data_IF_061034735379
#
_entry.id   IF_061034735379
#
_cell.length_a   1.000
_cell.length_b   1.000
_cell.length_c   1.000
_cell.angle_alpha   90.00
_cell.angle_beta   90.00
_cell.angle_gamma   90.00
#
_symmetry.space_group_name_H-M   'P 1'
#
loop_
_entity.id
_entity.type
_entity.pdbx_description
1 polymer ?
#
# COMPACT_ATOMS: atom_id res chain seq x y z
N UNK A 1 -5.06 13.03 -3.07
CA UNK A 1 -5.40 12.04 -1.88
C UNK A 1 -5.11 12.64 -0.76
N UNK A 2 -6.07 12.71 0.52
CA UNK A 2 -5.50 13.54 1.39
C UNK A 2 -4.17 12.75 2.24
N UNK A 3 -3.82 11.84 2.05
CA UNK A 3 -2.45 10.58 2.50
C UNK A 3 -1.55 11.46 2.23
N UNK A 4 -1.53 11.88 0.75
CA UNK A 4 -0.42 12.46 -0.17
C UNK A 4 0.20 13.83 0.17
N UNK A 5 -0.83 14.20 0.55
CA UNK A 5 -1.01 16.21 1.11
C UNK A 5 -0.65 15.56 2.36
N UNK A 6 -0.63 14.97 3.24
CA UNK A 6 -0.10 14.92 4.71
C UNK A 6 1.15 14.27 4.51
N UNK A 7 1.64 13.70 3.53
CA UNK A 7 3.13 13.12 3.50
C UNK A 7 3.94 14.53 3.51
N UNK A 8 3.40 15.16 2.18
CA UNK A 8 4.29 16.05 1.97
C UNK A 8 4.20 17.39 3.22
N UNK A 9 3.19 17.39 3.50
CA UNK A 9 3.33 18.44 4.78
C UNK A 9 4.47 18.47 5.80
N UNK A 10 4.96 16.88 5.81
CA UNK A 10 5.93 16.30 6.85
C UNK A 10 6.87 16.67 5.93
N UNK A 11 7.12 16.25 5.05
CA UNK A 11 9.05 16.56 4.09
C UNK A 11 8.80 17.76 4.36
N UNK A 12 7.94 18.82 4.18
CA UNK A 12 8.07 20.17 4.10
C UNK A 12 8.35 20.94 5.58
N UNK A 13 7.82 20.43 6.15
CA UNK A 13 8.37 20.32 8.17
C UNK A 13 9.74 19.84 8.34
N UNK A 14 9.71 19.34 7.70
CA UNK A 14 11.68 18.43 7.57
C UNK A 14 12.35 19.25 6.93
N UNK A 15 11.89 19.27 5.74
CA UNK A 15 13.07 20.34 5.16
C UNK A 15 13.02 21.89 5.53
N UNK A 16 12.24 22.54 6.51
CA UNK A 16 12.33 23.36 6.92
C UNK A 16 13.38 23.67 8.40
N UNK A 17 12.72 22.52 9.45
CA UNK A 17 13.80 21.78 10.35
C UNK A 17 15.46 21.70 9.81
N UNK A 18 15.70 21.25 9.05
CA UNK A 18 16.84 20.39 8.48
C UNK A 18 18.35 21.85 8.80
N UNK A 19 18.77 21.71 9.87
CA UNK A 19 19.84 22.73 9.79
C UNK A 19 21.39 22.51 8.93
N UNK A 20 21.13 21.14 8.86
CA UNK A 20 22.51 20.42 7.96
C UNK A 20 22.68 21.41 6.27
N UNK A 21 21.45 21.55 5.75
CA UNK A 21 21.29 22.21 4.24
C UNK A 21 20.29 23.00 4.39
N UNK A 22 19.71 23.85 3.64
CA UNK A 22 18.91 24.80 3.02
C UNK A 22 18.14 23.24 1.99
N UNK A 23 17.21 23.13 2.43
CA UNK A 23 16.13 21.92 1.41
C UNK A 23 15.46 22.88 0.98
N UNK A 24 14.76 23.04 -0.21
CA UNK A 24 13.52 23.47 -1.07
C UNK A 24 12.66 22.05 -1.62
N UNK A 25 11.60 21.96 -1.57
CA UNK A 25 10.47 21.07 -1.76
C UNK A 25 9.91 21.46 -2.87
N UNK A 26 10.16 21.06 -4.27
CA UNK A 26 9.36 20.97 -5.22
C UNK A 26 8.11 20.19 -5.34
N UNK A 27 6.88 20.29 -5.29
CA UNK A 27 6.11 19.26 -5.34
C UNK A 27 5.46 19.05 -6.80
N UNK A 28 5.51 17.81 -7.23
CA UNK A 28 4.57 17.63 -8.32
C UNK A 28 3.35 16.27 -7.67
N UNK A 29 2.00 16.41 -8.90
CA UNK A 29 1.27 15.62 -8.51
C UNK A 29 0.96 15.24 -9.66
N UNK A 30 0.50 13.65 -10.03
CA UNK A 30 -0.07 13.35 -11.28
C UNK A 30 -1.55 13.37 -11.12
N UNK A 31 -2.02 13.71 -12.60
CA UNK A 31 -3.84 13.77 -11.52
C UNK A 31 -4.56 12.64 -12.14
N UNK A 32 -3.61 10.76 -12.85
CA UNK A 32 -4.20 10.44 -13.08
C UNK A 32 -3.06 9.09 -12.54
N UNK A 33 -3.16 8.19 -12.55
CA UNK A 33 -2.04 6.80 -12.47
C UNK A 33 -1.83 6.07 -13.19
N UNK A 34 -1.43 7.02 -14.37
CA UNK A 34 -1.07 6.30 -15.71
C UNK A 34 0.54 6.45 -16.03
N UNK A 35 1.29 5.88 -16.40
CA UNK A 35 2.91 5.39 -16.43
C UNK A 35 3.49 6.47 -17.01
N UNK A 36 2.65 6.73 -18.22
CA UNK A 36 3.10 7.77 -19.23
C UNK A 36 3.31 9.17 -18.83
N UNK A 37 2.14 9.72 -17.43
CA UNK A 37 2.10 10.92 -17.32
C UNK A 37 3.24 10.84 -15.96
N UNK A 38 3.14 9.71 -14.97
CA UNK A 38 4.60 9.96 -14.32
C UNK A 38 5.75 9.66 -15.24
N UNK A 39 6.40 9.19 -15.76
CA UNK A 39 7.50 9.37 -16.78
C UNK A 39 7.91 10.93 -17.33
N UNK A 40 6.23 11.70 -17.64
CA UNK A 40 6.63 12.86 -18.31
C UNK A 40 7.17 14.24 -17.26
N UNK A 41 6.35 13.75 -15.82
CA UNK A 41 6.95 14.15 -14.90
C UNK A 41 7.88 14.04 -14.36
N UNK A 42 8.36 13.00 -13.86
CA UNK A 42 10.01 12.72 -14.11
C UNK A 42 10.70 13.30 -14.43
N UNK A 43 10.59 13.50 -15.99
CA UNK A 43 11.08 14.00 -17.01
C UNK A 43 11.45 15.43 -17.26
N UNK A 44 10.32 16.30 -17.01
CA UNK A 44 9.91 17.29 -16.67
C UNK A 44 11.26 17.95 -15.69
N UNK A 45 11.44 17.50 -14.53
CA UNK A 45 12.38 18.00 -13.25
C UNK A 45 13.83 17.66 -14.02
N UNK A 46 14.32 17.32 -14.98
CA UNK A 46 15.72 16.72 -15.62
C UNK A 46 16.46 18.68 -15.45
N UNK A 47 17.42 18.98 -14.64
CA UNK A 47 18.15 19.80 -14.72
C UNK A 47 17.27 21.01 -13.85
N UNK A 48 16.25 20.26 -13.29
CA UNK A 48 15.67 21.43 -12.35
C UNK A 48 15.88 21.41 -10.84
N UNK A 49 16.16 20.31 -10.01
CA UNK A 49 16.31 19.96 -9.30
C UNK A 49 17.38 19.13 -9.02
N UNK A 50 18.10 18.69 -7.41
CA UNK A 50 19.15 17.99 -7.04
C UNK A 50 18.68 16.33 -7.10
N UNK A 51 17.77 16.17 -6.60
CA UNK A 51 17.45 14.94 -6.42
C UNK A 51 15.51 14.41 -6.68
N UNK A 52 15.25 13.73 -6.95
CA UNK A 52 13.87 13.04 -6.61
C UNK A 52 13.72 11.81 -6.07
N UNK A 53 12.28 12.69 -4.81
CA UNK A 53 11.62 11.58 -5.03
C UNK A 53 9.91 11.43 -4.85
N UNK A 54 9.71 10.05 -5.57
CA UNK A 54 8.49 9.99 -6.01
C UNK A 54 7.87 8.85 -5.34
N UNK A 55 6.97 8.63 -5.34
CA UNK A 55 5.65 7.56 -5.10
C UNK A 55 5.17 7.10 -6.72
N UNK A 56 5.65 5.77 -7.24
CA UNK A 56 5.43 5.56 -8.48
C UNK A 56 5.12 4.27 -8.63
N UNK A 57 4.70 4.12 -9.85
CA UNK A 57 4.03 2.35 -10.51
C UNK A 57 5.31 1.75 -11.40
N UNK A 58 5.72 0.37 -10.69
CA UNK A 58 6.42 -0.45 -11.43
C UNK A 58 6.21 -0.45 -12.97
N UNK A 59 6.73 0.00 -13.99
CA UNK A 59 6.62 0.14 -15.08
C UNK A 59 7.56 0.63 -15.80
N UNK A 60 7.53 -0.34 -16.99
CA UNK A 60 8.84 0.07 -18.01
C UNK A 60 9.29 1.80 -18.58
N UNK A 61 8.16 2.66 -19.02
CA UNK A 61 8.37 3.69 -19.34
C UNK A 61 8.83 4.72 -18.11
N UNK A 62 8.47 4.31 -16.88
CA UNK A 62 8.74 5.07 -15.80
C UNK A 62 10.56 4.66 -15.59
N UNK A 63 10.82 3.27 -15.22
CA UNK A 63 12.08 2.68 -14.83
C UNK A 63 12.74 3.88 -16.35
N UNK A 64 12.54 3.80 -17.85
CA UNK A 64 13.16 4.44 -19.02
C UNK A 64 13.76 5.96 -18.52
N UNK A 65 12.59 6.86 -17.72
CA UNK A 65 12.19 8.27 -17.22
C UNK A 65 13.42 8.07 -16.08
N UNK A 66 13.56 7.20 -15.18
CA UNK A 66 14.48 7.35 -14.31
C UNK A 66 16.01 6.81 -14.57
N UNK A 67 16.33 6.23 -15.89
CA UNK A 67 17.53 5.88 -16.48
C UNK A 67 18.02 7.28 -16.85
N UNK A 68 17.41 7.60 -17.53
CA UNK A 68 17.78 9.17 -18.20
C UNK A 68 17.83 10.31 -17.30
N UNK A 69 17.50 10.21 -16.32
CA UNK A 69 17.40 10.90 -14.72
C UNK A 69 19.08 10.44 -14.37
N UNK A 70 18.94 9.15 -13.97
CA UNK A 70 20.19 9.18 -13.49
C UNK A 70 21.43 8.97 -14.51
N UNK A 71 21.26 8.97 -15.66
CA UNK A 71 22.16 9.01 -16.65
C UNK A 71 22.90 10.79 -16.53
N UNK A 72 21.69 11.33 -16.12
CA UNK A 72 22.11 13.07 -15.56
C UNK A 72 22.55 13.16 -14.39
N UNK A 73 22.99 12.04 -13.92
CA UNK A 73 23.19 12.19 -12.52
C UNK A 73 22.63 13.33 -11.65
N UNK A 74 21.59 12.99 -11.67
CA UNK A 74 20.29 12.97 -10.52
C UNK A 74 19.88 11.61 -9.97
N UNK A 75 20.16 11.75 -8.93
CA UNK A 75 19.56 10.58 -8.05
C UNK A 75 18.16 10.43 -7.92
N UNK A 76 17.53 9.30 -8.12
CA UNK A 76 16.00 8.86 -8.28
C UNK A 76 15.21 7.98 -7.14
N UNK A 77 15.04 8.18 -5.52
CA UNK A 77 14.71 7.51 -4.93
C UNK A 77 13.12 7.18 -4.75
N UNK A 78 12.56 6.16 -4.91
CA UNK A 78 11.86 5.58 -4.78
C UNK A 78 10.57 5.92 -3.26
N UNK A 79 9.68 5.88 -3.11
CA UNK A 79 8.83 6.34 -1.51
C UNK A 79 7.60 5.50 -1.46
N UNK A 80 7.08 4.60 -0.26
CA UNK A 80 6.19 4.07 -0.36
C UNK A 80 6.04 2.72 -1.22
N UNK A 81 5.77 3.02 -2.58
CA UNK A 81 5.80 2.07 -3.55
C UNK A 81 7.26 1.74 -4.61
N UNK A 82 7.38 0.67 -4.35
CA UNK A 82 9.00 0.81 -5.27
C UNK A 82 8.48 0.25 -6.64
N UNK A 83 9.64 1.27 -7.03
CA UNK A 83 9.55 1.04 -8.71
C UNK A 83 11.13 1.29 -8.79
N UNK A 84 10.95 0.85 -10.54
CA UNK A 84 12.58 0.85 -11.15
C UNK A 84 13.47 0.64 -10.48
N UNK A 85 13.37 -0.78 -9.92
CA UNK A 85 14.67 -2.01 -8.95
C UNK A 85 15.51 -1.75 -10.23
N UNK A 86 16.38 -1.97 -9.38
CA UNK A 86 18.03 -1.88 -10.20
C UNK A 86 18.54 -0.78 -10.41
N UNK A 87 17.91 0.02 -10.97
CA UNK A 87 17.98 1.58 -11.50
C UNK A 87 18.10 2.94 -10.89
N UNK A 88 17.09 2.76 -9.64
CA UNK A 88 16.59 3.91 -8.99
C UNK A 88 18.15 3.68 -7.67
N UNK A 89 18.08 4.79 -7.18
CA UNK A 89 19.37 5.02 -6.15
C UNK A 89 19.06 4.57 -4.53
N UNK A 90 17.44 4.54 -4.33
CA UNK A 90 17.09 3.62 -2.46
C UNK A 90 15.71 3.45 -2.98
N UNK A 91 14.97 3.09 -2.20
CA UNK A 91 13.70 2.61 -1.39
C UNK A 91 13.71 3.18 -0.23
N UNK A 92 12.02 3.92 -0.25
CA UNK A 92 12.24 3.97 1.34
C UNK A 92 10.48 3.61 1.43
N UNK A 93 10.36 2.35 2.26
CA UNK A 93 8.88 2.32 2.50
C UNK A 93 9.37 0.82 3.63
N UNK A 94 7.85 -0.25 3.72
CA UNK A 94 8.00 -0.76 4.34
C UNK A 94 8.13 -1.91 3.02
N UNK A 95 8.82 -3.23 3.96
CA UNK A 95 9.00 -4.39 3.21
C UNK A 95 7.40 -5.54 3.22
N UNK A 96 6.77 -5.17 2.42
CA UNK A 96 5.49 -5.67 2.24
C UNK A 96 5.48 -7.01 2.15
N UNK A 97 6.48 -7.46 1.83
CA UNK A 97 6.26 -9.30 1.96
C UNK A 97 6.38 -9.73 3.09
N UNK A 98 6.81 -8.92 4.80
CA UNK A 98 7.05 -8.98 5.63
C UNK A 98 5.93 -8.16 6.44
N UNK A 99 4.89 -7.45 5.98
CA UNK A 99 3.67 -7.04 6.21
C UNK A 99 2.59 -7.89 5.82
N UNK A 100 3.16 -8.21 4.95
CA UNK A 100 1.62 -9.50 4.31
C UNK A 100 1.64 -10.67 5.43
N UNK A 101 2.72 -11.19 5.91
CA UNK A 101 3.01 -12.24 6.96
C UNK A 101 2.95 -11.55 8.42
N UNK A 102 3.11 -10.66 8.56
CA UNK A 102 2.75 -10.20 10.10
C UNK A 102 1.47 -10.00 10.03
N UNK A 103 0.05 -9.73 9.00
CA UNK A 103 -1.05 -9.29 8.94
C UNK A 103 -1.28 -10.64 8.79
N UNK A 104 -1.05 -12.08 8.60
CA UNK A 104 -1.31 -13.19 9.18
C UNK A 104 -1.10 -13.78 10.25
N UNK A 105 -0.05 -13.25 10.66
CA UNK A 105 0.73 -13.78 12.27
C UNK A 105 -0.70 -13.67 12.67
N UNK A 106 -0.94 -11.84 13.06
CA UNK A 106 -2.26 -11.62 13.98
C UNK A 106 -3.12 -12.29 13.56
N UNK A 107 -3.70 -12.34 12.69
CA UNK A 107 -5.03 -13.05 12.61
C UNK A 107 -5.10 -14.34 13.32
N UNK A 108 -3.81 -15.24 12.69
CA UNK A 108 -3.81 -16.58 13.26
C UNK A 108 -3.77 -16.70 14.59
N UNK A 109 -3.22 -15.57 15.50
CA UNK A 109 -2.82 -15.44 16.75
C UNK A 109 -3.97 -14.84 17.29
N UNK A 110 -4.80 -13.97 17.02
CA UNK A 110 -5.74 -13.41 17.45
C UNK A 110 -7.61 -14.08 17.07
N UNK A 111 -7.66 -14.86 16.37
CA UNK A 111 -8.91 -15.12 16.28
C UNK A 111 -8.87 -16.63 17.17
N UNK A 112 -9.85 -16.56 17.45
CA UNK A 112 -11.09 -17.62 18.28
C UNK A 112 -10.40 -19.39 18.13
N UNK A 113 -10.02 -19.68 16.77
CA UNK A 113 -9.77 -20.51 16.23
C UNK A 113 -9.51 -20.70 14.33
N UNK A 114 -8.99 -21.31 13.84
CA UNK A 114 -8.85 -21.41 12.58
C UNK A 114 -10.79 -21.76 12.22
N UNK A 115 -10.80 -21.03 10.65
CA UNK A 115 -11.56 -20.46 9.68
C UNK A 115 -11.02 -19.97 8.36
N UNK A 116 -12.30 -19.12 7.99
CA UNK A 116 -12.07 -18.41 6.58
C UNK A 116 -11.33 -17.15 6.82
N UNK A 117 -10.31 -16.90 5.96
CA UNK A 117 -9.88 -15.79 6.41
C UNK A 117 -9.79 -14.77 4.75
N UNK A 118 -10.14 -13.64 4.41
CA UNK A 118 -10.23 -12.44 3.68
C UNK A 118 -9.05 -11.75 3.11
N UNK A 119 -9.30 -11.51 2.06
CA UNK A 119 -7.48 -10.59 1.78
C UNK A 119 -8.62 -9.67 0.43
N UNK A 120 -8.50 -8.19 0.75
CA UNK A 120 -8.49 -7.42 0.00
C UNK A 120 -7.25 -6.33 -0.78
N UNK A 121 -7.30 -6.04 -1.66
CA UNK A 121 -6.29 -5.69 -2.23
C UNK A 121 -6.82 -4.35 -3.33
N UNK A 122 -5.82 -3.40 -3.73
CA UNK A 122 -6.30 -2.50 -4.34
C UNK A 122 -6.75 -2.85 -5.66
N UNK A 123 -5.73 -3.54 -6.28
CA UNK A 123 -5.43 -4.12 -7.51
C UNK A 123 -3.97 -4.27 -8.09
N UNK A 124 -3.91 -4.37 -9.57
CA UNK A 124 -2.87 -5.22 -10.18
C UNK A 124 -1.82 -4.44 -9.92
N UNK A 125 -1.94 -3.08 -9.76
CA UNK A 125 -1.15 -1.76 -10.51
C UNK A 125 -0.59 -1.71 -8.85
N UNK A 126 -0.44 -1.94 -7.96
CA UNK A 126 0.00 -1.76 -6.69
C UNK A 126 1.19 -3.10 -6.34
N UNK A 127 2.50 -2.88 -6.76
CA UNK A 127 3.46 -4.10 -6.56
C UNK A 127 3.07 -4.49 -4.91
N UNK A 128 3.28 -3.32 -3.95
CA UNK A 128 3.47 -3.06 -2.74
C UNK A 128 1.77 -4.55 -2.22
N UNK A 129 0.91 -3.78 -3.37
CA UNK A 129 0.09 -5.26 -2.98
C UNK A 129 -0.12 -6.28 -2.91
N UNK A 130 1.02 -6.70 -4.10
CA UNK A 130 1.18 -8.21 -4.48
C UNK A 130 2.20 -8.74 -3.63
N UNK A 131 2.65 -8.13 -3.09
CA UNK A 131 4.22 -8.52 -2.35
C UNK A 131 3.22 -9.16 -0.47
N UNK A 132 2.32 -7.57 -0.28
CA UNK A 132 1.51 -8.07 0.74
C UNK A 132 0.69 -9.12 0.73
N UNK A 133 0.14 -9.49 -0.23
CA UNK A 133 -1.06 -10.86 -0.41
C UNK A 133 0.64 -12.10 -0.66
N UNK A 134 1.35 -12.26 -1.23
CA UNK A 134 2.31 -12.84 -0.90
C UNK A 134 2.80 -13.65 -0.04
N UNK A 135 3.47 -12.19 0.75
CA UNK A 135 3.47 -12.95 2.13
C UNK A 135 2.29 -13.23 3.05
N UNK A 136 1.24 -13.09 2.85
CA UNK A 136 -0.37 -12.98 3.75
C UNK A 136 -0.31 -14.55 3.52
N UNK A 137 -0.03 -15.01 2.03
CA UNK A 137 -0.66 -16.42 1.12
C UNK A 137 0.27 -17.23 1.88
N UNK A 138 1.64 -16.78 1.81
CA UNK A 138 2.85 -17.68 2.02
C UNK A 138 3.10 -17.89 3.45
N UNK A 139 2.48 -16.98 4.98
CA UNK A 139 2.20 -17.46 6.00
C UNK A 139 1.27 -18.60 6.27
N UNK A 140 0.05 -18.23 5.95
CA UNK A 140 -1.15 -19.63 6.09
C UNK A 140 -0.51 -20.93 5.77
N UNK A 141 0.42 -21.00 4.20
CA UNK A 141 0.59 -22.21 4.00
C UNK A 141 1.56 -22.64 4.53
N UNK A 142 2.67 -21.80 5.58
CA UNK A 142 4.00 -22.43 6.16
C UNK A 142 3.79 -22.68 6.93
N UNK A 143 2.89 -21.75 7.85
CA UNK A 143 2.60 -21.88 9.79
C UNK A 143 1.35 -22.11 10.13
N UNK A 144 0.32 -21.92 9.48
CA UNK A 144 -1.29 -21.88 9.76
C UNK A 144 -1.84 -22.46 8.50
N UNK A 145 -1.65 -23.94 8.27
CA UNK A 145 -2.35 -24.37 7.22
C UNK A 145 -3.92 -25.02 7.64
N UNK A 146 -4.31 -24.72 9.13
CA UNK A 146 -5.35 -25.43 9.26
C UNK A 146 -6.91 -24.13 8.72
N UNK A 147 -6.20 -22.67 8.89
CA UNK A 147 -6.92 -21.45 8.19
C UNK A 147 -6.97 -21.66 6.54
N UNK A 148 -8.18 -21.48 5.71
CA UNK A 148 -8.54 -21.57 4.72
C UNK A 148 -8.53 -19.88 4.01
N UNK A 149 -8.04 -20.18 3.31
CA UNK A 149 -7.79 -18.49 2.47
C UNK A 149 -8.68 -18.77 1.17
N UNK A 150 -9.68 -17.51 1.38
CA UNK A 150 -10.38 -17.01 0.25
C UNK A 150 -9.79 -16.36 -1.14
N UNK A 151 -10.36 -16.84 -1.77
CA UNK A 151 -10.03 -15.48 -3.15
C UNK A 151 -9.78 -13.83 -2.52
N UNK A 152 -8.80 -13.68 -3.11
CA UNK A 152 -8.61 -12.44 -3.18
C UNK A 152 -10.00 -11.48 -3.67
N UNK A 153 -9.81 -10.15 -2.72
CA UNK A 153 -11.09 -9.20 -3.37
C UNK A 153 -10.22 -8.02 -4.00
N UNK A 154 -10.78 -7.69 -5.15
CA UNK A 154 -9.82 -6.29 -5.35
C UNK A 154 -11.52 -4.97 -5.17
N UNK A 155 -11.02 -4.14 -4.51
CA UNK A 155 -11.67 -3.02 -3.58
C UNK A 155 -11.08 -1.88 -4.25
N UNK A 156 -10.63 -1.62 -5.46
CA UNK A 156 -10.01 -0.49 -5.99
C UNK A 156 -9.34 0.98 -4.99
N UNK A 157 -9.19 0.53 -4.06
CA UNK A 157 -8.85 1.22 -2.55
C UNK A 157 -10.23 2.08 -1.59
N UNK A 158 -11.25 1.85 -2.54
CA UNK A 158 -12.45 2.63 -2.39
C UNK A 158 -13.75 2.11 -1.25
N UNK A 159 -13.90 3.05 0.08
CA UNK A 159 -14.51 3.21 1.34
C UNK A 159 -15.76 1.99 0.53
N UNK A 160 -16.24 2.37 -0.66
CA UNK A 160 -18.02 1.69 -0.71
C UNK A 160 -17.69 0.17 -1.56
N UNK A 161 -17.06 0.12 -1.93
CA UNK A 161 -16.69 -1.40 -2.96
C UNK A 161 -15.96 -2.35 -1.29
N UNK A 162 -15.65 -1.46 -0.55
CA UNK A 162 -14.58 -2.50 0.43
C UNK A 162 -15.82 -2.79 1.69
N UNK A 163 -16.63 -1.65 1.64
CA UNK A 163 -18.18 -1.95 2.68
C UNK A 163 -18.64 -2.84 2.05
N UNK A 164 -19.36 -2.74 0.11
CA UNK A 164 -20.10 -4.35 -0.01
C UNK A 164 -19.56 -5.67 -0.20
N UNK A 165 -18.10 -5.63 -0.52
CA UNK A 165 -17.47 -6.74 -0.16
C UNK A 165 -17.59 -7.56 1.05
N UNK A 166 -17.27 -6.33 2.14
CA UNK A 166 -17.19 -7.27 3.45
C UNK A 166 -18.19 -7.40 3.90
N UNK A 167 -19.57 -6.71 3.60
CA UNK A 167 -20.80 -7.09 4.03
C UNK A 167 -21.22 -8.60 3.50
N UNK A 168 -20.83 -8.99 2.00
CA UNK A 168 -21.15 -9.88 1.49
C UNK A 168 -19.95 -11.08 2.42
N UNK A 169 -19.32 -10.70 2.29
CA UNK A 169 -18.34 -12.05 2.96
C UNK A 169 -18.80 -12.45 4.45
N UNK A 170 -19.01 -11.51 4.95
CA UNK A 170 -19.66 -11.93 6.21
C UNK A 170 -20.95 -12.23 6.39
N UNK A 171 -21.94 -12.12 5.41
CA UNK A 171 -23.14 -13.10 5.34
C UNK A 171 -22.95 -14.68 4.55
N UNK A 172 -22.24 -14.62 3.51
CA UNK A 172 -22.10 -15.83 2.80
C UNK A 172 -20.77 -16.47 3.60
N UNK A 173 -20.33 -15.91 4.55
CA UNK A 173 -19.18 -17.31 5.38
C UNK A 173 -19.29 -17.16 7.00
N UNK A 174 -20.00 -17.61 7.44
CA UNK A 174 -20.57 -17.32 8.99
C UNK A 174 -19.14 -17.78 9.67
N UNK A 175 -18.47 -18.74 9.06
CA UNK A 175 -17.41 -19.27 9.53
C UNK A 175 -15.97 -18.10 9.33
N UNK A 176 -16.18 -16.82 8.79
CA UNK A 176 -14.97 -15.98 8.88
C UNK A 176 -14.46 -15.64 9.99
N UNK A 177 -13.10 -15.79 9.90
CA UNK A 177 -12.09 -15.31 11.34
C UNK A 177 -11.60 -13.77 11.20
N UNK A 178 -11.09 -13.29 10.39
CA UNK A 178 -9.71 -12.82 9.85
C UNK A 178 -10.29 -12.17 8.09
N UNK A 179 -9.72 -10.76 8.34
CA UNK A 179 -9.80 -10.30 7.15
C UNK A 179 -8.61 -9.30 7.07
N UNK A 180 -8.41 -9.35 6.32
CA UNK A 180 -6.77 -8.35 5.85
C UNK A 180 -7.11 -7.32 4.88
N UNK A 181 -7.10 -5.88 5.07
CA UNK A 181 -6.92 -4.97 3.91
C UNK A 181 -5.63 -4.38 3.57
N UNK A 182 -5.39 -4.84 2.65
CA UNK A 182 -3.81 -4.64 2.30
C UNK A 182 -3.46 -3.16 1.64
N UNK A 183 -4.53 -2.35 1.11
CA UNK A 183 -4.54 -1.27 1.28
C UNK A 183 -5.43 -0.20 1.51
N UNK A 184 -5.79 0.70 0.65
CA UNK A 184 -7.10 1.68 1.28
C UNK A 184 -8.13 1.19 1.23
N UNK A 185 -8.87 1.70 1.79
CA UNK A 185 -10.81 1.14 1.42
C UNK A 185 -11.22 0.53 2.78
N UNK A 186 -10.04 0.51 3.87
CA UNK A 186 -10.11 -0.11 5.18
C UNK A 186 -11.13 0.88 5.81
N UNK A 187 -11.65 2.12 6.08
CA UNK A 187 -12.92 2.59 6.59
C UNK A 187 -14.08 1.85 6.18
N UNK A 188 -14.59 1.34 5.29
CA UNK A 188 -15.50 0.26 4.36
C UNK A 188 -15.67 -1.09 5.26
N UNK A 189 -14.46 -1.23 5.34
CA UNK A 189 -14.55 -2.87 6.05
C UNK A 189 -14.70 -2.60 7.58
N UNK A 190 -13.95 -1.77 8.36
CA UNK A 190 -14.29 -1.22 9.72
C UNK A 190 -16.11 -1.15 9.59
N UNK A 191 -16.77 0.03 8.94
CA UNK A 191 -18.01 -0.22 9.33
C UNK A 191 -18.53 -1.19 8.92
N UNK A 192 -18.08 -1.87 8.09
CA UNK A 192 -19.67 -3.43 7.39
C UNK A 192 -19.39 -4.28 8.75
N UNK A 193 -17.70 -4.57 9.27
CA UNK A 193 -17.61 -5.30 10.64
C UNK A 193 -18.49 -4.79 12.22
N UNK A 194 -18.54 -3.52 11.78
CA UNK A 194 -19.64 -3.01 13.28
C UNK A 194 -20.60 -3.43 12.94
N UNK A 195 -21.19 -2.67 12.16
CA UNK A 195 -22.85 -3.10 11.68
C UNK A 195 -23.17 -4.14 11.59
N UNK A 196 -22.28 -5.05 11.12
CA UNK A 196 -22.44 -6.67 11.40
C UNK A 196 -22.36 -7.08 12.79
N UNK A 197 -21.44 -6.37 13.72
CA UNK A 197 -22.06 -6.66 14.93
C UNK A 197 -20.59 -8.02 15.25
N UNK A 198 -19.49 -7.49 14.23
CA UNK A 198 -18.88 -9.09 13.74
C UNK A 198 -17.72 -8.78 14.62
N UNK A 199 -17.12 -7.62 15.18
CA UNK A 199 -16.06 -7.72 16.26
C UNK A 199 -15.97 -7.95 17.37
N UNK A 200 -16.30 -9.57 17.60
CA UNK A 200 -16.08 -10.30 18.51
C UNK A 200 -15.42 -11.69 17.98
N UNK A 201 -15.63 -11.94 16.54
CA UNK A 201 -15.53 -12.87 15.69
C UNK A 201 -14.49 -13.57 14.68
N UNK A 202 -14.44 -11.42 14.30
CA UNK A 202 -13.64 -11.60 13.28
C UNK A 202 -12.12 -10.37 13.41
N UNK A 203 -11.18 -11.04 13.17
CA UNK A 203 -9.99 -10.23 13.46
C UNK A 203 -9.76 -9.48 12.18
N UNK A 204 -9.93 -8.02 12.16
CA UNK A 204 -9.67 -7.54 11.15
C UNK A 204 -8.39 -6.76 10.65
N UNK A 205 -7.42 -6.83 10.41
CA UNK A 205 -6.16 -6.38 10.16
C UNK A 205 -6.05 -5.07 9.00
N UNK A 206 -5.43 -4.09 9.20
CA UNK A 206 -5.47 -2.74 8.46
C UNK A 206 -3.81 -2.35 8.07
N UNK A 207 -3.55 -1.74 7.31
CA UNK A 207 -2.31 -1.45 7.11
C UNK A 207 -1.95 0.39 8.02
N UNK A 208 -2.68 0.68 7.72
CA UNK A 208 -2.79 2.75 8.42
C UNK A 208 -3.28 2.50 9.21
N UNK A 209 -2.95 3.87 10.25
CA UNK A 209 -3.66 4.13 11.63
C UNK A 209 -4.23 5.40 11.09
N UNK A 210 -4.90 6.16 11.01
CA UNK A 210 -5.63 7.00 10.44
C UNK A 210 -6.79 8.02 11.31
N UNK A 211 -6.93 8.93 11.27
CA UNK A 211 -8.15 9.52 12.64
C UNK A 211 -9.58 9.11 11.83
N UNK A 212 -9.63 8.29 10.91
CA UNK A 212 -10.56 6.97 10.76
C UNK A 212 -10.68 6.08 10.75
N UNK A 213 -9.51 5.47 11.02
CA UNK A 213 -9.51 3.70 11.71
C UNK A 213 -9.73 3.30 12.71
#
# INVERSE_FOLDING_TARGET
>A
HAFYQDVLRIFEAQARACMLRRVQIVSRFAETARPEELADILLSLKGRVDAVAATGLDHHLVTQAVQVLRGSGMPVYALLSDFAQGVRESYFGTNNLKVGRIAGWFISKLAAGPGKVGLFVGGPRFHGHELRETGFRSFFRDAAPDFQLLDTQINLETRQLTYEATSDLLARHPDLVGLYVAGGGMEGAIQAVREARAASRVVLIVNELTPRS
#
